data_IF_435690203248
#
_entry.id   IF_435690203248
#
_cell.length_a   1.000
_cell.length_b   1.000
_cell.length_c   1.000
_cell.angle_alpha   90.00
_cell.angle_beta   90.00
_cell.angle_gamma   90.00
#
_symmetry.space_group_name_H-M   'P 1'
#
loop_
_entity.id
_entity.type
_entity.pdbx_description
1 polymer ?
#
# COMPACT_ATOMS: atom_id res chain seq x y z
N UNK A 1 8.06 11.48 -9.04
CA UNK A 1 8.11 11.22 -8.10
C UNK A 1 8.25 12.11 -7.28
N UNK A 2 7.35 12.14 -6.25
CA UNK A 2 7.29 13.31 -4.94
C UNK A 2 7.57 12.93 -3.94
N UNK A 3 8.00 13.24 -2.49
CA UNK A 3 8.12 13.40 -1.77
C UNK A 3 8.02 11.47 -1.13
N UNK A 4 6.58 11.46 -1.58
CA UNK A 4 6.35 9.56 -0.72
C UNK A 4 7.50 8.81 -1.19
N UNK A 5 7.64 9.19 -2.85
CA UNK A 5 8.23 7.38 -3.35
C UNK A 5 9.53 7.47 -3.02
N UNK A 6 10.41 9.15 -2.38
CA UNK A 6 11.37 8.91 -2.40
C UNK A 6 11.90 8.76 -0.72
N UNK A 7 10.98 9.25 -0.08
CA UNK A 7 11.00 8.51 1.22
C UNK A 7 11.10 6.62 1.75
N UNK A 8 10.01 6.41 1.25
CA UNK A 8 9.80 4.74 0.93
C UNK A 8 11.54 4.03 0.36
N UNK A 9 12.16 4.54 -0.91
CA UNK A 9 12.97 4.23 -1.18
C UNK A 9 14.71 4.36 -0.12
N UNK A 10 14.55 5.42 0.17
CA UNK A 10 15.29 5.81 1.19
C UNK A 10 15.27 5.14 2.35
N UNK A 11 13.83 5.00 3.16
CA UNK A 11 13.79 3.76 4.55
C UNK A 11 14.02 2.43 4.23
N UNK A 12 13.84 2.18 3.02
CA UNK A 12 14.74 0.52 2.50
C UNK A 12 16.04 0.53 2.54
N UNK A 13 16.55 1.63 1.59
CA UNK A 13 18.10 1.34 1.84
C UNK A 13 18.68 1.83 3.29
N UNK A 14 18.31 2.91 4.16
CA UNK A 14 18.66 2.80 5.50
C UNK A 14 18.50 1.86 6.00
N UNK A 15 17.06 1.05 6.02
CA UNK A 15 16.76 0.27 6.66
C UNK A 15 17.56 -1.33 6.63
N UNK A 16 18.07 -1.58 5.62
CA UNK A 16 19.19 -2.43 5.25
C UNK A 16 20.34 -2.32 5.43
N UNK A 17 21.17 -1.40 5.29
CA UNK A 17 22.20 -0.80 6.21
C UNK A 17 21.84 -0.82 7.06
N UNK A 18 21.19 -0.98 7.83
CA UNK A 18 20.94 -0.97 9.24
C UNK A 18 21.10 -0.24 10.19
N UNK A 19 22.63 0.26 10.16
CA UNK A 19 23.49 0.50 11.15
C UNK A 19 24.33 1.85 10.03
N UNK A 20 24.17 2.71 10.61
CA UNK A 20 25.07 3.76 10.06
C UNK A 20 25.78 4.42 11.23
N UNK A 21 26.66 4.07 11.60
CA UNK A 21 27.84 4.67 13.14
C UNK A 21 27.12 4.35 14.33
N UNK A 22 26.98 5.25 15.29
CA UNK A 22 26.22 5.29 15.99
C UNK A 22 24.50 5.28 16.43
N UNK A 23 23.79 5.02 14.69
CA UNK A 23 22.59 5.35 14.71
C UNK A 23 21.98 3.78 14.35
N UNK A 24 21.27 3.39 15.39
CA UNK A 24 20.66 1.94 14.76
C UNK A 24 19.18 2.16 14.10
N UNK A 25 18.90 1.97 12.84
CA UNK A 25 17.89 2.01 11.87
C UNK A 25 17.09 0.97 11.68
N UNK A 26 17.34 0.01 12.95
CA UNK A 26 16.34 -1.30 13.29
C UNK A 26 15.36 -1.01 14.48
N UNK A 27 14.50 -0.60 14.64
CA UNK A 27 13.76 -0.25 15.35
C UNK A 27 12.94 -1.53 15.78
N UNK A 28 13.23 -2.00 17.31
CA UNK A 28 12.44 -3.41 18.02
C UNK A 28 11.10 -3.08 17.64
N UNK A 29 10.75 -4.43 17.30
CA UNK A 29 9.18 -4.37 15.98
C UNK A 29 8.35 -4.23 17.72
N UNK A 30 8.33 -4.80 18.89
CA UNK A 30 6.99 -4.12 19.65
C UNK A 30 6.81 -2.47 19.38
N UNK A 31 7.98 -1.75 19.49
CA UNK A 31 8.00 -0.12 19.82
C UNK A 31 7.18 -0.21 18.01
N UNK A 32 7.76 -0.79 16.79
CA UNK A 32 7.28 -0.21 15.81
C UNK A 32 5.81 -0.80 15.31
N UNK A 33 5.69 -1.64 16.01
CA UNK A 33 4.09 -2.25 16.24
C UNK A 33 3.00 -1.22 16.33
N UNK A 34 3.17 -0.63 17.90
CA UNK A 34 2.70 0.86 18.63
C UNK A 34 2.91 1.85 17.15
N UNK A 35 3.69 2.48 17.05
CA UNK A 35 3.87 3.23 16.00
C UNK A 35 3.10 2.84 14.95
N UNK A 36 2.89 2.24 14.62
CA UNK A 36 2.47 1.87 13.08
C UNK A 36 0.65 1.68 13.33
N UNK A 37 0.26 0.67 14.65
CA UNK A 37 -1.27 1.24 14.90
C UNK A 37 -1.32 2.89 15.06
N UNK A 38 -0.38 3.35 16.15
CA UNK A 38 -0.86 4.43 16.12
C UNK A 38 -1.24 5.48 14.64
N UNK A 39 -0.08 5.51 13.70
CA UNK A 39 -0.07 6.26 12.46
C UNK A 39 -1.13 5.51 11.84
N UNK A 40 -1.31 4.48 11.51
CA UNK A 40 -2.72 3.87 10.80
C UNK A 40 -3.89 4.33 11.59
N UNK A 41 -4.01 4.59 12.65
CA UNK A 41 -5.32 4.91 13.65
C UNK A 41 -5.45 6.39 13.02
N UNK A 42 -4.78 7.00 13.11
CA UNK A 42 -4.82 8.82 12.85
C UNK A 42 -4.64 9.01 11.54
N UNK A 43 -4.35 8.09 10.56
CA UNK A 43 -4.28 8.37 9.03
C UNK A 43 -6.14 7.81 8.24
N UNK A 44 -6.47 6.70 9.10
CA UNK A 44 -7.82 6.69 8.71
C UNK A 44 -8.90 7.49 9.33
N UNK A 45 -8.43 8.47 10.68
CA UNK A 45 -9.54 9.34 11.25
C UNK A 45 -9.54 10.45 10.50
N UNK A 46 -8.50 10.93 9.69
CA UNK A 46 -7.93 12.01 8.87
C UNK A 46 -8.30 11.95 7.31
N UNK A 47 -8.37 10.66 7.04
CA UNK A 47 -8.88 10.60 5.58
C UNK A 47 -10.71 10.41 5.81
N UNK A 48 -11.05 10.21 7.34
CA UNK A 48 -12.47 9.90 7.25
C UNK A 48 -13.32 11.23 7.46
N UNK A 49 -12.52 11.90 8.32
CA UNK A 49 -12.90 12.91 8.51
C UNK A 49 -12.96 14.48 7.63
N UNK A 50 -12.01 14.01 6.53
CA UNK A 50 -11.89 14.85 4.93
C UNK A 50 -12.82 14.32 3.95
N UNK A 51 -13.29 12.89 4.08
CA UNK A 51 -13.90 12.66 2.98
C UNK A 51 -15.46 11.70 3.30
N UNK A 52 -15.83 12.00 4.57
CA UNK A 52 -16.67 11.55 5.10
C UNK A 52 -18.08 12.20 4.61
N UNK A 53 -18.08 13.99 4.61
CA UNK A 53 -19.39 14.04 3.82
C UNK A 53 -19.45 13.85 2.22
N UNK A 54 -18.50 13.49 1.46
CA UNK A 54 -18.37 13.47 0.08
C UNK A 54 -18.86 11.79 -0.24
N UNK A 55 -18.77 10.95 0.86
CA UNK A 55 -19.27 9.89 0.47
C UNK A 55 -20.75 9.57 0.82
N UNK A 56 -20.95 10.69 2.03
CA UNK A 56 -22.64 10.71 2.03
C UNK A 56 -23.30 11.14 0.73
N UNK A 57 -22.50 12.39 0.16
CA UNK A 57 -22.80 12.78 -1.14
C UNK A 57 -23.03 11.70 -1.96
N UNK A 58 -21.52 11.07 -2.48
CA UNK A 58 -22.08 10.13 -3.61
C UNK A 58 -23.01 9.08 -3.45
N UNK A 59 -23.50 8.42 -1.92
CA UNK A 59 -24.23 7.26 -1.80
C UNK A 59 -25.86 7.75 -2.19
N UNK A 60 -26.15 9.44 -1.97
CA UNK A 60 -27.29 9.47 -1.42
C UNK A 60 -27.44 10.30 -3.18
N UNK A 61 -26.67 10.15 -4.40
CA UNK A 61 -26.62 10.33 -5.85
C UNK A 61 -26.33 9.17 -6.37
N UNK A 62 -26.31 9.27 -7.83
CA UNK A 62 -25.97 8.31 -9.00
C UNK A 62 -24.39 7.70 -8.92
N UNK A 63 -23.68 7.93 -7.69
CA UNK A 63 -22.63 7.72 -7.05
C UNK A 63 -22.29 6.27 -6.98
N UNK A 64 -23.56 5.72 -6.50
CA UNK A 64 -23.22 4.06 -6.12
C UNK A 64 -22.87 2.75 -7.62
N UNK A 65 -23.05 3.60 -8.72
CA UNK A 65 -22.35 2.94 -9.93
C UNK A 65 -20.87 3.20 -9.56
N UNK A 66 -20.46 4.18 -9.50
CA UNK A 66 -18.95 4.12 -9.17
C UNK A 66 -18.29 3.37 -8.08
N UNK A 67 -19.02 3.31 -6.90
CA UNK A 67 -18.91 2.78 -5.76
C UNK A 67 -18.95 1.06 -5.79
N UNK A 68 -19.90 0.65 -6.66
CA UNK A 68 -20.04 -0.92 -7.20
C UNK A 68 -18.50 -1.27 -7.98
N UNK A 69 -18.19 -0.41 -9.13
CA UNK A 69 -17.28 -0.67 -10.73
C UNK A 69 -16.15 -0.42 -9.38
N UNK A 70 -15.90 -0.01 -8.64
CA UNK A 70 -14.60 0.50 -7.63
C UNK A 70 -14.27 -0.83 -6.90
N UNK A 71 -15.42 -1.10 -6.34
CA UNK A 71 -15.46 -2.42 -5.70
C UNK A 71 -15.08 -3.90 -6.62
N UNK A 72 -15.62 -3.81 -7.51
CA UNK A 72 -15.75 -4.91 -7.72
C UNK A 72 -14.18 -4.96 -8.93
N UNK A 73 -13.52 -3.69 -9.54
CA UNK A 73 -12.15 -3.87 -10.33
C UNK A 73 -10.97 -3.70 -9.29
N UNK A 74 -11.50 -3.34 -7.90
CA UNK A 74 -10.19 -3.49 -7.01
C UNK A 74 -10.17 -4.96 -6.30
N UNK A 75 -11.31 -6.01 -6.36
CA UNK A 75 -11.44 -7.40 -6.31
C UNK A 75 -10.98 -8.11 -6.94
N UNK A 76 -11.11 -7.98 -8.41
CA UNK A 76 -10.09 -8.48 -9.49
C UNK A 76 -9.07 -8.01 -9.99
N UNK A 77 -7.88 -7.15 -9.07
CA UNK A 77 -6.76 -6.64 -8.92
C UNK A 77 -6.39 -7.41 -8.20
N UNK A 78 -6.79 -7.58 -7.14
CA UNK A 78 -6.25 -8.51 -6.01
C UNK A 78 -5.80 -9.54 -6.61
N UNK A 79 -7.21 -10.55 -6.72
CA UNK A 79 -7.25 -11.60 -7.40
C UNK A 79 -6.52 -12.26 -8.59
N UNK A 80 -5.91 -10.90 -9.03
CA UNK A 80 -5.17 -11.55 -10.07
C UNK A 80 -4.11 -11.64 -9.93
N UNK A 81 -3.52 -10.49 -8.67
CA UNK A 81 -2.23 -10.61 -8.37
C UNK A 81 -1.50 -11.34 -7.48
N UNK A 82 -2.85 -11.94 -6.54
CA UNK A 82 -3.02 -13.24 -5.80
C UNK A 82 -2.65 -14.36 -6.93
N UNK A 83 -3.19 -14.44 -7.96
CA UNK A 83 -3.07 -15.91 -9.32
C UNK A 83 -1.83 -15.89 -9.28
N UNK A 84 -1.43 -14.96 -10.14
CA UNK A 84 -0.29 -14.30 -10.68
C UNK A 84 1.04 -15.06 -9.61
N UNK A 85 1.10 -14.09 -8.32
CA UNK A 85 2.27 -14.36 -8.01
C UNK A 85 1.91 -16.11 -6.87
N UNK A 86 0.73 -16.51 -6.43
CA UNK A 86 0.62 -17.83 -6.24
C UNK A 86 1.32 -18.75 -6.88
N UNK A 87 0.86 -18.73 -8.38
CA UNK A 87 0.83 -19.98 -9.36
C UNK A 87 2.00 -19.67 -9.94
N UNK A 88 2.33 -18.41 -10.59
CA UNK A 88 3.51 -17.72 -11.72
C UNK A 88 4.77 -17.99 -10.86
N UNK A 89 4.86 -17.13 -10.18
CA UNK A 89 5.80 -16.89 -8.94
C UNK A 89 6.28 -17.88 -7.84
N UNK A 90 5.33 -18.65 -7.25
CA UNK A 90 5.49 -19.47 -6.62
C UNK A 90 5.81 -18.53 -5.13
N UNK A 91 5.45 -17.26 -4.96
CA UNK A 91 5.75 -16.80 -3.57
C UNK A 91 5.29 -17.43 -2.65
N UNK A 92 5.81 -17.02 -1.35
CA UNK A 92 5.76 -16.96 0.05
C UNK A 92 4.31 -16.81 0.55
N UNK A 93 3.27 -15.92 1.05
CA UNK A 93 1.96 -15.91 1.72
C UNK A 93 2.82 -14.21 2.33
N UNK A 94 3.92 -14.72 3.25
CA UNK A 94 3.92 -13.92 3.63
C UNK A 94 4.52 -12.38 3.12
N UNK A 95 5.60 -12.93 1.52
CA UNK A 95 6.09 -11.60 1.12
C UNK A 95 5.19 -11.12 -0.03
N UNK A 96 4.14 -12.14 -0.71
CA UNK A 96 2.62 -11.84 -1.19
C UNK A 96 2.03 -11.02 -0.90
N UNK A 97 1.60 -11.22 0.17
CA UNK A 97 0.47 -10.40 0.98
C UNK A 97 1.00 -8.74 1.05
N UNK A 98 2.32 -8.85 1.51
CA UNK A 98 2.58 -7.46 1.26
C UNK A 98 3.20 -6.94 0.06
N UNK A 99 3.75 -7.47 -0.78
CA UNK A 99 3.27 -7.13 -2.35
C UNK A 99 2.43 -6.93 -2.75
N UNK A 100 0.97 -7.40 -2.83
CA UNK A 100 -0.14 -7.19 -3.43
C UNK A 100 -0.61 -5.87 -2.66
N UNK A 101 -0.41 -5.80 -1.23
CA UNK A 101 -1.31 -4.30 -0.49
C UNK A 101 0.29 -2.99 -1.27
N UNK A 102 1.59 -3.39 -1.56
CA UNK A 102 1.96 -2.78 -2.32
C UNK A 102 2.08 -1.94 -3.76
N UNK A 103 1.65 -3.10 -4.65
CA UNK A 103 0.95 -3.12 -5.41
C UNK A 103 -0.36 -2.19 -5.36
N UNK A 104 -1.20 -2.68 -4.94
CA UNK A 104 -2.21 -1.51 -4.92
C UNK A 104 -2.16 -0.28 -4.24
N UNK A 105 -1.35 -0.18 -3.94
CA UNK A 105 -0.78 1.23 -2.65
C UNK A 105 -1.33 1.70 -1.42
N UNK A 106 -1.79 0.26 -0.63
CA UNK A 106 -2.36 0.55 0.30
C UNK A 106 -1.98 0.30 1.69
N UNK A 107 -1.43 1.23 2.03
CA UNK A 107 -0.60 1.43 3.29
C UNK A 107 -1.52 0.96 4.48
N UNK A 108 -2.87 0.95 4.63
CA UNK A 108 -3.53 0.12 5.43
C UNK A 108 -3.27 -1.03 5.28
N UNK A 109 -3.60 -1.69 4.42
CA UNK A 109 -3.70 -3.36 3.71
C UNK A 109 -2.63 -3.54 4.32
N UNK A 110 -1.38 -3.27 3.70
CA UNK A 110 -0.09 -3.48 4.92
C UNK A 110 -0.14 -3.79 6.42
N UNK A 111 -0.72 -2.96 7.10
CA UNK A 111 -1.36 -2.71 8.29
C UNK A 111 -1.32 -3.91 9.61
N UNK A 112 -2.85 -4.52 8.39
CA UNK A 112 -3.99 -5.41 8.53
C UNK A 112 -3.18 -6.78 8.14
N UNK A 113 -2.35 -6.87 7.36
CA UNK A 113 -1.71 -8.09 6.54
C UNK A 113 -0.46 -7.95 7.75
N UNK A 114 0.27 -7.80 8.41
CA UNK A 114 1.68 -7.73 9.22
C UNK A 114 0.52 -7.84 10.67
N UNK A 115 -0.48 -7.71 11.14
CA UNK A 115 -1.14 -8.20 12.28
C UNK A 115 -2.04 -9.07 12.11
N UNK A 116 -2.37 -9.91 11.15
CA UNK A 116 -3.13 -11.13 10.92
C UNK A 116 -1.90 -12.48 10.51
N UNK A 117 -0.83 -11.62 10.42
CA UNK A 117 0.69 -12.57 10.08
C UNK A 117 1.18 -12.86 11.81
N UNK A 118 1.07 -11.53 12.11
CA UNK A 118 2.01 -11.69 13.44
C UNK A 118 3.61 -11.42 12.94
N UNK A 119 4.40 -10.67 12.04
CA UNK A 119 5.34 -10.30 11.74
C UNK A 119 5.34 -10.09 10.47
N UNK A 120 6.87 -8.60 11.12
CA UNK A 120 6.57 -8.01 10.13
C UNK A 120 7.57 -8.34 8.30
N UNK A 121 7.29 -9.33 8.31
CA UNK A 121 7.92 -10.12 6.93
C UNK A 121 7.31 -9.57 5.59
N UNK A 122 6.04 -9.18 5.70
CA UNK A 122 4.96 -8.72 4.54
C UNK A 122 5.76 -7.47 4.28
N UNK A 123 6.37 -6.36 5.36
CA UNK A 123 6.77 -4.71 5.10
C UNK A 123 7.84 -5.01 3.66
N UNK A 124 8.49 -6.68 3.84
CA UNK A 124 9.79 -6.67 3.08
C UNK A 124 9.03 -6.41 1.83
N UNK A 125 8.02 -7.01 1.05
CA UNK A 125 7.12 -7.26 -0.39
C UNK A 125 6.44 -5.75 -0.75
N UNK A 126 6.28 -5.20 0.15
CA UNK A 126 4.99 -4.19 0.30
C UNK A 126 6.51 -2.82 0.26
N UNK A 127 7.75 -3.20 0.07
CA UNK A 127 8.93 -2.02 0.21
C UNK A 127 9.18 -2.00 -1.26
N UNK A 128 9.60 -3.45 -1.65
CA UNK A 128 9.95 -3.78 -2.94
C UNK A 128 9.40 -3.35 -3.90
N UNK A 129 7.77 -3.57 -3.96
CA UNK A 129 6.61 -3.27 -4.97
C UNK A 129 6.50 -1.73 -4.92
N UNK A 130 6.19 -1.23 -4.04
CA UNK A 130 5.73 0.13 -4.06
C UNK A 130 5.90 1.26 -4.84
N UNK A 131 7.47 1.30 -5.15
CA UNK A 131 8.03 1.85 -6.10
C UNK A 131 7.71 1.67 -7.33
N UNK A 132 7.71 0.73 -7.78
CA UNK A 132 7.45 0.12 -9.16
C UNK A 132 5.81 0.46 -9.47
N UNK A 133 5.12 0.07 -7.97
CA UNK A 133 3.63 0.24 -8.71
C UNK A 133 3.60 1.94 -8.90
N UNK A 134 4.03 2.90 -7.97
CA UNK A 134 3.70 4.26 -8.28
C UNK A 134 4.70 4.64 -10.14
N UNK A 135 5.46 3.94 -10.39
CA UNK A 135 6.23 4.33 -11.77
C UNK A 135 4.94 3.91 -12.64
N UNK A 136 4.40 2.85 -12.64
CA UNK A 136 3.96 2.44 -13.16
C UNK A 136 2.40 2.73 -13.24
N UNK A 137 1.91 3.50 -11.75
CA UNK A 137 0.52 4.57 -12.26
C UNK A 137 0.98 5.92 -12.56
N UNK A 138 2.02 6.24 -12.74
CA UNK A 138 2.34 7.45 -13.08
C UNK A 138 2.17 7.66 -14.82
N UNK A 139 3.13 6.73 -15.36
CA UNK A 139 3.52 6.03 -16.70
C UNK A 139 2.28 5.95 -17.30
N UNK A 140 1.24 5.10 -16.62
CA UNK A 140 -0.07 4.98 -17.00
C UNK A 140 -1.22 6.14 -17.33
N UNK A 141 -1.19 6.84 -16.19
CA UNK A 141 -1.81 8.38 -15.91
C UNK A 141 -1.15 9.37 -17.24
N UNK A 142 -0.02 9.60 -17.84
CA UNK A 142 0.71 10.22 -18.91
C UNK A 142 -0.36 9.48 -19.36
N UNK A 143 0.03 7.81 -19.94
CA UNK A 143 -0.59 7.95 -21.17
C UNK A 143 -1.47 7.98 -21.82
N UNK A 144 -3.13 7.79 -20.97
CA UNK A 144 -4.18 8.24 -20.38
C UNK A 144 -4.63 9.59 -20.87
N UNK A 145 -3.71 10.90 -20.21
CA UNK A 145 -3.88 12.43 -20.49
C UNK A 145 -3.33 12.03 -21.77
N UNK A 146 -2.39 11.53 -22.37
CA UNK A 146 -2.15 12.08 -23.71
C UNK A 146 -2.32 11.65 -24.97
N UNK A 147 -3.43 10.25 -24.50
CA UNK A 147 -4.52 9.73 -25.54
C UNK A 147 -5.76 11.06 -25.76
N UNK A 148 -5.54 11.43 -27.02
CA UNK A 148 -7.36 12.11 -26.71
C UNK A 148 -8.90 10.95 -26.84
N UNK A 149 -9.12 11.09 -25.27
CA UNK A 149 -10.22 10.28 -25.34
C UNK A 149 -11.19 11.70 -25.09
#
# INVERSE_FOLDING_TARGET
>A
LGSTGGVLTSSLILGHIGKIGIFNFRMDSTILGFIRQLTLAFLLAIVGLRNGFKVIEILSGKGIYLVLTSILIGIIAILIGFLIGKYLFKMNWLILSGAICGGMTSTPGLGIAIEAIGSDDPAAGYGAIYPFALIGMVIFSIIIHKLPI
#
